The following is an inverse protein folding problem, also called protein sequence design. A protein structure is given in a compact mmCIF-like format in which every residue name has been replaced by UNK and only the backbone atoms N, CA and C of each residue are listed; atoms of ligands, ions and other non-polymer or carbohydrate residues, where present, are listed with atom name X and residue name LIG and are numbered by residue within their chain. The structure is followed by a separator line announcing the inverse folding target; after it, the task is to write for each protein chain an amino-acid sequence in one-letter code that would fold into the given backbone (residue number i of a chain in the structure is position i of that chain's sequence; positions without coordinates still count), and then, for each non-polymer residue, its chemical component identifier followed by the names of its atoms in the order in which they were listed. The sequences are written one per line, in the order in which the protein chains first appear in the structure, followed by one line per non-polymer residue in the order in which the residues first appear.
data_IF_846898270394
#
_entry.id   IF_846898270394
#
_cell.length_a   1.000
_cell.length_b   1.000
_cell.length_c   1.000
_cell.angle_alpha   90.00
_cell.angle_beta   90.00
_cell.angle_gamma   90.00
#
_symmetry.space_group_name_H-M   'P 1'
#
loop_
_entity.id
_entity.type
_entity.pdbx_description
1 polymer ?
#
# COMPACT_ATOMS: atom_id res chain seq x y z
N UNK A 1 25.16 60.23 -3.40
CA UNK A 1 24.55 60.38 -4.47
C UNK A 1 25.02 59.05 -5.43
N UNK A 2 25.03 57.84 -5.78
CA UNK A 2 24.78 57.17 -6.64
C UNK A 2 23.71 57.12 -7.63
N UNK A 3 24.07 57.45 -8.91
CA UNK A 3 23.27 57.32 -10.27
C UNK A 3 22.91 56.06 -10.14
N UNK A 4 21.52 55.63 -10.42
CA UNK A 4 21.12 54.34 -11.04
C UNK A 4 21.59 53.89 -12.56
N UNK A 5 22.34 52.87 -12.77
CA UNK A 5 22.44 52.50 -13.97
C UNK A 5 21.60 52.59 -14.99
N UNK A 6 21.86 52.91 -16.42
CA UNK A 6 20.74 53.27 -17.72
C UNK A 6 20.68 52.38 -18.10
N UNK A 7 19.12 51.49 -18.53
CA UNK A 7 19.32 50.22 -19.38
C UNK A 7 17.54 49.65 -18.39
N UNK A 8 17.42 50.30 -17.35
CA UNK A 8 15.65 49.56 -16.81
C UNK A 8 14.27 50.03 -17.05
N UNK A 9 14.06 51.55 -17.43
CA UNK A 9 13.31 51.52 -18.02
C UNK A 9 12.45 51.09 -19.23
N UNK A 10 13.28 51.34 -20.28
CA UNK A 10 12.78 50.61 -21.34
C UNK A 10 12.91 49.19 -21.53
N UNK A 11 13.13 48.44 -20.82
CA UNK A 11 13.19 46.55 -20.31
C UNK A 11 11.97 46.64 -19.74
N UNK A 12 11.28 47.37 -18.77
CA UNK A 12 10.18 47.26 -18.09
C UNK A 12 9.01 47.75 -18.99
N UNK A 13 9.15 48.75 -19.53
CA UNK A 13 7.96 49.17 -20.62
C UNK A 13 7.99 48.15 -21.82
N UNK A 14 9.22 47.28 -22.12
CA UNK A 14 8.84 46.20 -23.33
C UNK A 14 7.96 45.04 -22.66
N UNK A 15 8.38 44.87 -21.21
CA UNK A 15 7.19 43.69 -20.56
C UNK A 15 6.16 44.17 -20.06
N UNK A 16 5.78 45.45 -19.88
CA UNK A 16 4.07 45.58 -19.78
C UNK A 16 3.59 45.38 -20.94
N UNK A 17 3.97 45.54 -21.83
CA UNK A 17 3.77 45.22 -23.46
C UNK A 17 3.26 44.18 -23.58
N UNK A 18 4.33 43.19 -23.50
CA UNK A 18 4.23 42.04 -23.66
C UNK A 18 2.84 41.16 -23.12
N UNK A 19 3.46 41.62 -21.50
CA UNK A 19 1.91 40.99 -20.97
C UNK A 19 0.68 41.30 -21.57
N UNK A 20 0.84 43.15 -21.27
CA UNK A 20 -0.72 43.08 -22.22
C UNK A 20 -1.49 42.85 -23.10
N UNK A 21 -0.50 42.49 -24.26
CA UNK A 21 -0.65 41.14 -25.67
C UNK A 21 -1.09 40.31 -25.39
N UNK A 22 -0.47 39.93 -24.35
CA UNK A 22 -0.28 38.05 -24.08
C UNK A 22 -1.75 38.09 -22.73
N UNK A 23 -2.30 39.29 -22.19
CA UNK A 23 -3.68 38.69 -21.92
C UNK A 23 -4.77 38.94 -22.16
N UNK A 24 -4.41 39.62 -23.52
CA UNK A 24 -5.32 40.00 -24.69
C UNK A 24 -5.35 39.31 -25.77
N UNK A 25 -5.24 38.06 -25.35
CA UNK A 25 -4.60 36.87 -26.63
C UNK A 25 -4.52 35.24 -25.71
N UNK A 26 -4.68 35.38 -24.65
CA UNK A 26 -4.60 34.30 -23.35
C UNK A 26 -3.30 33.57 -24.09
N UNK A 27 -2.01 34.47 -23.96
CA UNK A 27 -1.07 33.66 -24.04
C UNK A 27 -0.37 33.03 -22.71
N UNK A 28 -1.05 32.06 -22.58
CA UNK A 28 -0.53 32.07 -20.98
C UNK A 28 0.74 31.46 -21.07
N UNK A 29 1.51 30.65 -21.89
CA UNK A 29 2.98 30.35 -22.05
C UNK A 29 3.60 31.77 -21.38
N UNK A 30 3.29 32.97 -22.51
CA UNK A 30 4.20 34.31 -22.36
C UNK A 30 3.99 34.82 -20.52
N UNK A 31 2.80 34.79 -20.56
CA UNK A 31 2.23 35.09 -18.55
C UNK A 31 2.81 34.73 -17.78
N UNK A 32 3.12 33.22 -17.64
CA UNK A 32 3.88 32.68 -16.94
C UNK A 32 5.59 32.89 -16.83
N UNK A 33 6.28 33.21 -18.26
CA UNK A 33 7.54 33.43 -18.42
C UNK A 33 7.36 34.46 -18.02
N UNK A 34 6.78 35.53 -18.35
CA UNK A 34 6.92 37.12 -17.11
C UNK A 34 6.77 36.98 -16.06
N UNK A 35 5.95 36.84 -15.54
CA UNK A 35 6.13 36.22 -14.18
C UNK A 35 6.79 35.35 -13.22
N UNK A 36 7.70 34.52 -13.93
CA UNK A 36 8.86 33.76 -13.63
C UNK A 36 10.21 34.95 -13.61
N UNK A 37 9.90 35.49 -15.35
CA UNK A 37 11.59 36.90 -15.32
C UNK A 37 11.21 37.55 -14.18
N UNK A 38 10.69 38.10 -13.81
CA UNK A 38 10.20 39.16 -12.72
C UNK A 38 9.95 39.01 -11.21
N UNK A 39 10.62 37.35 -10.99
CA UNK A 39 10.43 36.69 -9.92
C UNK A 39 8.61 37.83 -9.47
N UNK A 40 8.18 37.42 -9.56
CA UNK A 40 6.68 37.88 -9.05
C UNK A 40 5.57 37.24 -8.75
N UNK A 41 5.35 36.30 -7.84
CA UNK A 41 4.31 34.99 -7.73
C UNK A 41 3.20 35.58 -6.85
N UNK A 42 2.99 36.85 -7.09
CA UNK A 42 1.55 37.13 -6.79
C UNK A 42 0.91 37.86 -8.02
N UNK A 43 1.75 38.23 -8.83
CA UNK A 43 1.10 38.62 -10.15
C UNK A 43 1.19 37.27 -11.20
N UNK A 44 1.34 36.29 -10.87
CA UNK A 44 1.24 34.64 -11.40
C UNK A 44 0.19 34.58 -10.83
N UNK A 45 -0.09 34.53 -9.22
CA UNK A 45 -1.71 34.31 -8.81
C UNK A 45 -2.47 35.06 -9.17
N UNK A 46 -2.40 36.01 -9.35
CA UNK A 46 -3.31 36.90 -9.96
C UNK A 46 -3.81 36.63 -11.58
N UNK A 47 -2.60 36.46 -12.17
CA UNK A 47 -2.86 36.19 -13.58
C UNK A 47 -3.79 34.30 -13.63
N UNK A 48 -3.44 33.54 -12.60
CA UNK A 48 -4.06 31.88 -12.62
C UNK A 48 -5.53 32.39 -12.08
N UNK A 49 -6.13 33.27 -11.06
CA UNK A 49 -7.20 33.71 -10.93
C UNK A 49 -8.03 34.06 -11.41
N UNK A 50 -7.95 34.96 -12.34
CA UNK A 50 -8.29 36.21 -13.44
C UNK A 50 -8.78 35.96 -15.20
N UNK A 51 -7.63 35.01 -15.72
CA UNK A 51 -7.40 34.42 -16.53
C UNK A 51 -8.34 32.82 -17.25
N UNK A 52 -9.46 33.21 -17.80
CA UNK A 52 -9.82 32.12 -18.49
C UNK A 52 -10.46 32.28 -19.78
N UNK A 53 -9.78 31.11 -20.86
CA UNK A 53 -10.40 31.29 -21.95
C UNK A 53 -12.05 30.86 -21.67
N UNK A 54 -12.78 31.68 -22.34
CA UNK A 54 -14.63 31.83 -22.81
C UNK A 54 -14.41 30.80 -23.53
N UNK A 55 -13.69 30.70 -25.01
CA UNK A 55 -13.88 29.29 -25.81
C UNK A 55 -13.65 27.71 -25.75
N UNK A 56 -12.17 27.91 -25.70
CA UNK A 56 -11.48 26.89 -24.54
C UNK A 56 -12.06 26.01 -23.37
N UNK A 57 -12.79 26.96 -22.11
CA UNK A 57 -12.73 26.69 -20.95
C UNK A 57 -11.16 26.64 -20.52
N UNK A 58 -10.36 26.65 -20.87
CA UNK A 58 -8.74 26.33 -20.09
C UNK A 58 -8.59 27.56 -19.14
N UNK A 59 -8.04 27.16 -18.60
CA UNK A 59 -7.94 28.48 -17.28
C UNK A 59 -5.83 28.69 -16.99
N UNK A 60 -5.94 29.62 -16.85
CA UNK A 60 -4.21 29.88 -16.89
C UNK A 60 -3.85 29.20 -15.30
N UNK A 61 -4.52 28.97 -14.76
CA UNK A 61 -4.38 28.64 -13.79
C UNK A 61 -3.97 26.64 -13.85
N UNK A 62 -4.69 26.13 -15.07
CA UNK A 62 -4.34 24.40 -15.27
C UNK A 62 -3.49 24.86 -16.14
N UNK A 63 -3.36 25.42 -16.62
CA UNK A 63 -1.93 25.71 -17.52
C UNK A 63 -0.67 26.22 -16.73
N UNK A 64 -0.93 26.68 -15.73
CA UNK A 64 0.26 26.99 -14.79
C UNK A 64 0.97 25.60 -14.05
N UNK A 65 -0.59 24.94 -13.74
CA UNK A 65 -0.55 23.61 -12.64
C UNK A 65 0.78 22.37 -13.76
N UNK A 66 -0.11 22.50 -15.38
CA UNK A 66 0.79 21.84 -16.14
C UNK A 66 2.25 22.17 -16.04
N UNK A 67 2.58 23.37 -16.34
CA UNK A 67 4.17 23.83 -16.11
C UNK A 67 4.81 23.60 -15.19
N UNK A 68 4.25 23.47 -13.77
CA UNK A 68 5.28 23.36 -12.69
C UNK A 68 5.30 21.84 -12.91
N UNK A 69 4.60 21.08 -13.35
CA UNK A 69 4.99 19.23 -13.25
C UNK A 69 6.10 19.26 -14.82
N UNK A 70 5.75 20.03 -15.97
CA UNK A 70 6.64 20.06 -17.21
C UNK A 70 8.26 20.09 -16.59
N UNK A 71 8.13 21.25 -15.89
CA UNK A 71 9.29 21.75 -15.11
C UNK A 71 9.99 21.09 -13.72
N UNK A 72 9.20 20.04 -13.29
CA UNK A 72 9.92 19.30 -12.28
C UNK A 72 9.97 19.79 -10.71
N UNK A 73 8.88 20.34 -10.74
CA UNK A 73 8.72 21.70 -9.58
C UNK A 73 7.20 21.59 -8.43
N UNK A 74 7.16 20.11 -8.17
CA UNK A 74 5.64 19.38 -7.42
C UNK A 74 5.69 20.16 -5.88
N UNK A 75 6.70 20.54 -5.69
CA UNK A 75 6.58 21.40 -4.45
C UNK A 75 6.30 23.12 -4.66
N UNK A 76 6.20 23.64 -5.78
CA UNK A 76 5.73 24.67 -5.67
C UNK A 76 4.08 24.73 -6.30
N UNK A 77 3.42 23.28 -6.66
CA UNK A 77 2.43 23.26 -6.76
C UNK A 77 1.15 22.74 -5.50
N UNK A 78 2.52 22.34 -4.76
CA UNK A 78 1.78 22.02 -3.23
C UNK A 78 1.52 23.48 -2.31
N UNK A 79 2.43 24.24 -2.89
CA UNK A 79 2.82 25.54 -1.73
C UNK A 79 1.92 26.79 -2.43
N UNK A 80 0.96 26.13 -3.53
CA UNK A 80 0.42 27.23 -4.05
C UNK A 80 -0.93 27.76 -2.91
N UNK A 81 -1.20 29.24 -2.85
CA UNK A 81 -2.34 29.52 -2.35
C UNK A 81 -3.32 29.02 -1.99
N UNK A 82 -4.51 28.67 -0.93
CA UNK A 82 -5.40 27.80 -0.78
C UNK A 82 -6.75 28.42 -1.44
N UNK A 83 -6.71 29.50 -2.11
CA UNK A 83 -7.85 29.64 -2.89
C UNK A 83 -7.74 28.67 -3.69
N UNK A 84 -6.80 28.26 -4.56
CA UNK A 84 -6.60 27.27 -5.64
C UNK A 84 -6.87 25.76 -5.52
N UNK A 85 -6.83 25.27 -3.99
CA UNK A 85 -6.93 23.94 -3.54
C UNK A 85 -8.29 23.71 -4.14
N UNK A 86 -9.57 23.93 -4.32
CA UNK A 86 -10.42 23.15 -5.14
C UNK A 86 -9.57 22.62 -6.47
N UNK A 87 -9.48 23.69 -7.63
CA UNK A 87 -8.71 23.79 -8.45
C UNK A 87 -8.40 22.46 -8.72
N UNK A 88 -6.90 22.55 -7.86
CA UNK A 88 -6.24 21.95 -7.99
C UNK A 88 -6.37 20.23 -7.25
N UNK A 89 -7.40 20.22 -7.03
CA UNK A 89 -7.68 18.85 -6.13
C UNK A 89 -8.88 18.34 -7.51
N UNK A 90 -9.58 19.27 -8.45
CA UNK A 90 -10.23 18.88 -9.36
C UNK A 90 -9.69 18.36 -10.53
N UNK A 91 -7.79 19.07 -10.99
CA UNK A 91 -6.99 18.94 -11.66
C UNK A 91 -6.03 17.52 -11.85
N UNK A 92 -5.85 17.07 -10.30
CA UNK A 92 -5.35 15.98 -10.02
C UNK A 92 -6.14 15.21 -10.07
N UNK A 93 -7.26 14.92 -9.86
CA UNK A 93 -8.45 13.64 -10.31
C UNK A 93 -8.96 13.63 -11.31
N UNK A 94 -8.43 14.07 -12.35
CA UNK A 94 -8.72 13.86 -14.20
C UNK A 94 -8.21 12.83 -14.41
N UNK A 95 -8.87 11.81 -14.77
CA UNK A 95 -9.15 10.24 -15.20
C UNK A 95 -8.53 11.01 -16.90
N UNK A 96 -7.23 9.75 -16.86
CA UNK A 96 -7.32 9.59 -18.52
C UNK A 96 -6.28 11.10 -19.08
N UNK A 97 -5.67 11.22 -17.65
CA UNK A 97 -4.45 12.83 -18.25
C UNK A 97 -3.11 11.62 -18.62
N UNK A 98 -2.22 12.32 -19.66
CA UNK A 98 -1.07 12.25 -20.06
C UNK A 98 -0.25 11.56 -18.73
N UNK A 99 -0.25 12.84 -17.48
CA UNK A 99 0.70 12.35 -16.26
C UNK A 99 -0.24 11.58 -15.35
N UNK A 100 -1.52 10.94 -15.18
CA UNK A 100 -1.79 10.11 -14.82
C UNK A 100 -1.31 9.55 -13.31
N UNK A 101 -0.05 9.00 -13.44
CA UNK A 101 0.79 8.43 -12.43
C UNK A 101 1.38 9.47 -11.62
N UNK A 102 1.91 10.86 -11.86
CA UNK A 102 2.52 11.75 -11.31
C UNK A 102 1.39 12.48 -10.74
N UNK A 103 0.37 12.73 -11.28
CA UNK A 103 -0.88 13.09 -10.91
C UNK A 103 -1.40 12.83 -9.80
N UNK A 104 -1.63 11.22 -9.31
CA UNK A 104 -2.06 10.46 -8.52
C UNK A 104 -1.08 10.44 -7.27
N UNK A 105 -0.03 10.58 -7.71
CA UNK A 105 1.28 10.98 -6.36
C UNK A 105 0.84 11.71 -5.82
N UNK A 106 0.61 13.20 -6.50
CA UNK A 106 0.87 14.60 -5.79
C UNK A 106 -0.61 14.55 -5.01
N UNK A 107 -1.70 14.01 -5.57
CA UNK A 107 -3.36 13.57 -5.30
C UNK A 107 -3.12 13.53 -3.39
N UNK A 108 -2.46 12.31 -3.36
CA UNK A 108 -2.39 12.47 -1.75
C UNK A 108 -1.66 13.37 -1.02
N UNK A 109 -0.96 13.94 -1.16
CA UNK A 109 0.15 14.90 -0.88
C UNK A 109 -0.69 16.50 -0.79
N UNK A 110 -1.45 16.81 -1.79
CA UNK A 110 -2.31 17.51 -1.57
C UNK A 110 -3.74 17.67 -0.51
N UNK A 111 -4.11 16.37 -0.63
CA UNK A 111 -5.50 16.33 0.65
C UNK A 111 -4.62 15.70 2.10
N UNK A 112 -3.33 15.68 2.20
CA UNK A 112 -2.63 15.95 3.66
C UNK A 112 -2.17 17.58 3.67
N UNK A 113 -2.04 18.18 2.60
CA UNK A 113 -1.84 19.76 2.77
C UNK A 113 -3.14 20.45 3.66
N UNK A 114 -3.87 19.98 2.38
CA UNK A 114 -5.30 20.51 2.92
C UNK A 114 -5.84 19.98 3.63
N UNK A 115 -5.36 19.19 4.61
CA UNK A 115 -6.31 18.35 5.87
C UNK A 115 -7.10 17.48 5.81
N UNK A 116 -7.54 17.11 4.46
CA UNK A 116 -8.76 16.31 3.76
C UNK A 116 -8.12 14.49 4.10
N UNK A 117 -8.03 14.51 5.20
CA UNK A 117 -7.35 13.15 5.60
C UNK A 117 -7.81 11.95 5.29
N UNK A 118 -9.17 11.65 5.01
CA UNK A 118 -9.78 10.81 4.75
C UNK A 118 -9.45 10.14 2.86
N UNK A 119 -9.63 12.01 2.51
CA UNK A 119 -9.43 11.60 1.30
C UNK A 119 -7.40 11.26 0.17
N UNK A 120 -6.84 11.85 1.57
CA UNK A 120 -5.28 11.65 1.18
C UNK A 120 -5.31 9.58 1.36
N UNK A 121 -6.05 9.20 2.35
CA UNK A 121 -6.39 7.95 2.84
C UNK A 121 -6.84 6.75 1.34
N UNK A 122 -7.48 7.85 0.71
CA UNK A 122 -8.31 7.02 -0.53
C UNK A 122 -7.09 7.43 -1.57
N UNK A 123 -6.95 8.24 -1.96
CA UNK A 123 -5.85 8.33 -2.84
C UNK A 123 -4.66 7.48 -2.62
N UNK A 124 -3.97 7.14 -1.55
CA UNK A 124 -2.70 6.59 -1.19
C UNK A 124 -3.04 4.90 -1.39
N UNK A 125 -4.20 4.64 -1.49
CA UNK A 125 -4.98 3.32 -1.55
C UNK A 125 -5.41 2.87 -2.98
N UNK A 126 -5.56 4.22 -3.77
CA UNK A 126 -5.63 4.12 -5.45
C UNK A 126 -4.31 4.08 -6.12
N UNK A 127 -3.04 4.85 -5.47
CA UNK A 127 -1.81 4.75 -5.85
C UNK A 127 -1.36 3.55 -5.63
N UNK A 128 -1.49 2.92 -4.59
CA UNK A 128 -1.03 1.51 -4.36
C UNK A 128 -1.97 0.38 -5.34
N UNK A 129 -2.86 0.82 -5.58
CA UNK A 129 -3.50 -0.36 -7.00
C UNK A 129 -3.09 0.16 -8.36
N UNK A 130 -3.17 1.46 -8.48
CA UNK A 130 -2.76 1.80 -9.89
C UNK A 130 -1.22 1.49 -10.54
N UNK A 131 -0.17 1.30 -9.96
CA UNK A 131 1.10 1.14 -9.90
C UNK A 131 1.93 -0.06 -9.10
N UNK A 132 2.93 -0.62 -10.16
CA UNK A 132 3.79 -1.66 -9.69
C UNK A 132 4.65 -1.44 -9.07
N UNK A 133 4.63 -1.27 -7.28
CA UNK A 133 5.85 -1.01 -6.35
C UNK A 133 6.54 -2.16 -5.79
N UNK A 134 7.73 -1.72 -6.04
CA UNK A 134 8.38 -2.88 -4.64
C UNK A 134 8.00 -2.47 -3.33
N UNK A 135 8.00 -4.11 -2.81
CA UNK A 135 7.50 -4.20 -1.17
C UNK A 135 7.76 -3.15 -0.44
N UNK A 136 9.10 -1.93 -0.51
CA UNK A 136 9.19 -1.14 0.32
C UNK A 136 8.13 -0.06 0.02
N UNK A 137 8.03 0.18 -1.01
CA UNK A 137 7.00 1.16 -1.66
C UNK A 137 5.63 0.73 -1.22
N UNK A 138 5.17 0.07 -1.32
CA UNK A 138 3.95 -0.73 -0.83
C UNK A 138 3.79 -0.65 0.44
N UNK A 139 4.71 -0.98 1.34
CA UNK A 139 4.92 -0.46 2.86
C UNK A 139 4.87 0.78 3.57
N UNK A 140 5.49 1.83 2.36
CA UNK A 140 5.03 3.22 2.74
C UNK A 140 3.65 3.41 2.50
N UNK A 141 3.28 3.17 1.28
CA UNK A 141 1.67 3.89 0.85
C UNK A 141 0.80 3.32 1.84
N UNK A 142 0.60 1.87 2.49
CA UNK A 142 -0.12 1.05 3.37
C UNK A 142 0.09 2.44 4.94
N UNK A 143 1.60 2.72 5.34
CA UNK A 143 1.66 3.23 6.79
C UNK A 143 0.89 5.09 6.45
N UNK A 144 1.35 5.31 4.77
CA UNK A 144 0.69 6.92 4.75
C UNK A 144 -1.01 6.71 4.95
N UNK A 145 -1.25 5.54 4.22
CA UNK A 145 -2.80 5.41 4.17
C UNK A 145 -3.51 4.92 5.67
N UNK A 146 -2.91 4.13 6.52
CA UNK A 146 -2.93 4.35 7.73
C UNK A 146 -2.67 5.48 9.15
N UNK A 147 -2.02 6.03 8.87
CA UNK A 147 -2.03 7.48 9.29
C UNK A 147 -2.82 8.63 8.90
N UNK A 148 -3.32 8.81 7.54
CA UNK A 148 -4.36 9.17 7.10
C UNK A 148 -5.65 9.09 8.14
N UNK A 149 -5.57 8.09 7.86
CA UNK A 149 -7.30 7.30 8.66
C UNK A 149 -7.19 7.59 9.93
N UNK A 150 -6.13 7.54 10.87
CA UNK A 150 -5.64 7.94 12.31
C UNK A 150 -5.71 9.49 12.33
N UNK A 151 -5.18 10.31 11.36
CA UNK A 151 -5.81 11.73 11.44
C UNK A 151 -7.10 11.97 10.92
N UNK A 152 -7.87 11.30 10.11
CA UNK A 152 -9.59 11.92 9.59
C UNK A 152 -10.33 10.96 10.76
N UNK A 153 -10.03 10.43 11.65
CA UNK A 153 -10.80 9.74 12.71
C UNK A 153 -11.27 10.95 13.67
N UNK A 154 -12.51 11.60 14.05
CA UNK A 154 -12.66 12.42 14.69
C UNK A 154 -12.87 12.48 16.30
N UNK A 155 -13.00 11.48 16.74
CA UNK A 155 -13.11 11.25 17.80
C UNK A 155 -11.83 10.05 18.81
N UNK A 156 -11.11 10.34 19.47
CA UNK A 156 -10.08 10.09 20.60
C UNK A 156 -11.07 10.03 21.56
N UNK A 157 -11.06 8.66 22.26
CA UNK A 157 -9.93 7.40 22.08
C UNK A 157 -11.17 6.95 20.64
N UNK A 158 -10.38 5.95 20.09
CA UNK A 158 -10.53 5.33 19.19
C UNK A 158 -11.78 4.29 19.64
N UNK A 159 -12.75 4.28 19.48
CA UNK A 159 -13.45 3.01 20.36
C UNK A 159 -12.96 1.80 19.97
N UNK A 160 -12.53 0.61 20.69
CA UNK A 160 -12.17 -0.55 20.35
C UNK A 160 -13.18 -1.55 19.76
N UNK A 161 -13.59 -1.61 18.91
CA UNK A 161 -14.43 -2.09 18.29
C UNK A 161 -14.83 -2.39 16.56
N UNK A 162 -15.80 -3.00 16.19
CA UNK A 162 -16.07 -3.27 14.42
C UNK A 162 -15.59 -2.22 13.42
N UNK A 163 -15.70 -0.70 14.14
CA UNK A 163 -15.00 0.59 13.40
C UNK A 163 -13.93 0.82 13.35
N UNK A 164 -12.90 -0.19 14.14
CA UNK A 164 -11.36 -0.20 13.90
C UNK A 164 -10.93 -1.07 13.16
N UNK A 165 -11.43 -2.26 13.14
CA UNK A 165 -11.12 -3.23 11.90
C UNK A 165 -11.60 -3.00 10.64
N UNK A 166 -13.02 -2.43 10.41
CA UNK A 166 -13.36 -2.03 9.09
C UNK A 166 -12.19 -0.88 8.72
N UNK A 167 -11.94 0.01 9.34
CA UNK A 167 -11.44 1.13 8.91
C UNK A 167 -9.46 0.72 8.56
N UNK A 168 -8.98 -0.08 9.41
CA UNK A 168 -7.86 -0.41 9.44
C UNK A 168 -7.23 -1.77 9.55
N UNK A 169 -8.15 -2.63 9.49
CA UNK A 169 -7.71 -4.17 8.85
C UNK A 169 -7.13 -4.48 7.70
N UNK A 170 -8.04 -4.00 6.35
CA UNK A 170 -7.45 -3.78 5.18
C UNK A 170 -6.62 -3.88 5.28
N UNK A 171 -6.08 -2.55 5.76
CA UNK A 171 -5.16 -1.65 5.51
C UNK A 171 -3.18 -2.71 6.67
N UNK A 172 -3.84 -3.54 7.76
CA UNK A 172 -2.49 -3.74 8.43
C UNK A 172 -3.00 -5.14 8.16
N UNK A 173 -3.91 -6.26 7.95
CA UNK A 173 -3.85 -7.02 6.68
C UNK A 173 -2.63 -7.12 5.83
N UNK A 174 -2.71 -6.16 4.69
CA UNK A 174 -2.11 -5.75 3.52
C UNK A 174 -0.45 -6.19 4.09
N UNK A 175 -0.09 -4.96 4.98
CA UNK A 175 1.58 -4.83 5.13
C UNK A 175 1.66 -5.88 5.79
N UNK A 176 1.25 -7.12 6.31
CA UNK A 176 1.45 -8.26 6.96
C UNK A 176 1.90 -9.00 6.11
N UNK A 177 0.56 -9.11 4.85
CA UNK A 177 1.60 -9.52 3.49
C UNK A 177 2.17 -9.11 2.88
N UNK A 178 3.00 -8.24 2.84
CA UNK A 178 4.24 -7.23 2.45
C UNK A 178 5.26 -7.97 3.12
N UNK A 179 5.31 -7.77 4.34
CA UNK A 179 6.37 -8.54 5.32
C UNK A 179 6.76 -9.93 5.04
N UNK A 180 5.36 -10.82 5.15
CA UNK A 180 5.34 -11.74 4.91
C UNK A 180 6.59 -12.27 2.98
N UNK A 181 5.84 -11.67 2.27
CA UNK A 181 6.57 -11.56 0.96
C UNK A 181 7.85 -11.18 1.17
N UNK A 182 8.39 -10.32 1.67
CA UNK A 182 9.93 -9.60 2.08
C UNK A 182 10.73 -10.27 2.77
N UNK A 183 10.21 -11.24 3.51
CA UNK A 183 10.34 -12.14 4.71
C UNK A 183 10.94 -13.74 4.03
N UNK A 184 10.31 -14.03 3.07
CA UNK A 184 10.41 -15.15 1.78
C UNK A 184 11.87 -14.46 0.69
N UNK A 185 11.97 -13.31 1.12
CA UNK A 185 13.54 -13.01 0.19
C UNK A 185 12.57 -13.32 -1.79
N UNK A 186 11.55 -12.46 -1.25
CA UNK A 186 10.59 -12.17 -2.46
C UNK A 186 10.94 -10.57 -3.18
N UNK A 187 12.03 -9.63 -2.87
CA UNK A 187 12.14 -8.68 -3.30
C UNK A 187 12.25 -8.09 -4.67
N UNK A 188 13.08 -9.15 -5.84
CA UNK A 188 12.76 -8.79 -6.86
C UNK A 188 12.18 -9.62 -7.70
N UNK A 189 10.84 -9.91 -7.19
CA UNK A 189 9.65 -10.87 -7.79
C UNK A 189 8.58 -9.25 -7.73
N UNK A 190 8.12 -9.18 -8.88
CA UNK A 190 6.79 -7.88 -9.17
C UNK A 190 5.84 -8.24 -7.41
N UNK A 191 6.06 -7.42 -6.93
CA UNK A 191 5.29 -7.71 -5.61
C UNK A 191 3.18 -7.66 -5.88
N UNK A 192 2.56 -9.09 -5.86
CA UNK A 192 1.02 -9.01 -5.80
C UNK A 192 0.48 -9.34 -4.36
N UNK A 193 -0.35 -8.11 -4.37
CA UNK A 193 -1.42 -8.04 -3.25
C UNK A 193 -2.78 -9.30 -3.19
N UNK A 194 -2.60 -10.45 -4.50
CA UNK A 194 -3.43 -10.39 -4.80
C UNK A 194 -3.57 -12.30 -3.97
N UNK A 195 -4.02 -12.80 -2.91
CA UNK A 195 -3.84 -13.79 -2.60
C UNK A 195 -3.46 -14.97 -3.35
N UNK A 196 -3.90 -15.24 -4.40
CA UNK A 196 -3.66 -16.67 -4.92
C UNK A 196 -2.08 -16.62 -6.13
N UNK A 197 -2.01 -14.85 -6.35
CA UNK A 197 -0.31 -14.68 -6.69
C UNK A 197 0.34 -14.79 -5.87
N UNK A 198 -0.02 -14.68 -4.59
CA UNK A 198 1.04 -14.94 -2.86
C UNK A 198 1.52 -16.12 -2.86
N UNK A 199 -0.07 -17.16 -2.93
CA UNK A 199 0.50 -18.75 -2.65
C UNK A 199 1.06 -19.08 -4.09
N UNK A 200 0.76 -18.92 -5.05
CA UNK A 200 1.40 -19.63 -6.21
C UNK A 200 2.92 -19.61 -6.25
N UNK A 201 3.07 -18.02 -6.01
CA UNK A 201 4.90 -17.56 -5.88
C UNK A 201 5.61 -18.67 -5.02
N UNK A 202 4.59 -18.20 -3.39
CA UNK A 202 5.12 -19.14 -2.22
C UNK A 202 5.39 -20.71 -2.80
N UNK A 203 4.20 -21.30 -3.12
CA UNK A 203 4.30 -22.64 -3.58
C UNK A 203 5.77 -22.91 -4.77
N UNK A 204 5.81 -22.10 -5.95
CA UNK A 204 6.51 -22.36 -6.65
C UNK A 204 8.00 -22.03 -6.33
N UNK A 205 8.53 -21.41 -5.17
CA UNK A 205 9.47 -21.11 -4.96
C UNK A 205 10.00 -22.28 -3.61
N UNK A 206 9.04 -22.85 -3.49
CA UNK A 206 8.88 -24.18 -2.68
C UNK A 206 9.85 -24.42 -1.35
N UNK A 207 10.20 -25.21 -0.93
CA UNK A 207 10.82 -25.45 1.05
C UNK A 207 10.04 -25.13 1.91
N UNK A 208 10.47 -25.18 3.03
CA UNK A 208 9.73 -25.44 4.32
C UNK A 208 8.81 -23.67 4.43
N UNK A 209 9.98 -22.88 4.47
CA UNK A 209 9.81 -21.62 4.72
C UNK A 209 9.07 -20.59 3.71
N UNK A 210 9.11 -21.22 2.27
CA UNK A 210 8.33 -20.33 1.48
C UNK A 210 7.06 -21.14 1.64
N UNK A 211 6.45 -22.31 1.71
CA UNK A 211 5.23 -22.85 2.68
C UNK A 211 4.89 -22.57 3.63
N UNK A 212 5.33 -22.03 4.81
CA UNK A 212 5.12 -21.57 5.68
C UNK A 212 4.30 -20.28 5.49
N UNK A 213 5.29 -19.70 5.07
CA UNK A 213 5.37 -18.10 5.16
C UNK A 213 3.65 -18.30 3.82
N UNK A 214 3.36 -19.45 3.15
CA UNK A 214 2.18 -19.18 2.31
C UNK A 214 1.16 -19.53 3.15
N UNK A 215 1.48 -20.17 4.32
CA UNK A 215 0.27 -20.89 5.38
C UNK A 215 -0.06 -19.52 5.72
N UNK A 216 0.49 -18.62 6.84
CA UNK A 216 0.72 -17.42 6.97
C UNK A 216 0.08 -16.63 6.12
N UNK A 217 0.39 -16.45 5.24
CA UNK A 217 0.23 -15.38 4.21
C UNK A 217 -1.76 -15.72 3.82
N UNK A 218 -2.55 -16.95 3.61
CA UNK A 218 -3.12 -17.34 3.76
C UNK A 218 -4.42 -17.11 4.72
N UNK A 219 -3.53 -16.72 6.34
CA UNK A 219 -5.05 -16.86 7.86
C UNK A 219 -5.01 -15.10 7.27
N UNK A 220 -4.18 -14.10 6.73
CA UNK A 220 -4.52 -12.56 6.64
C UNK A 220 -5.22 -12.59 5.66
N UNK A 221 -5.43 -13.14 4.76
CA UNK A 221 -6.66 -13.12 3.52
C UNK A 221 -7.78 -12.51 3.67
N UNK A 222 -9.10 -12.25 2.92
CA UNK A 222 -9.95 -11.43 3.58
C UNK A 222 -10.60 -13.22 3.15
N UNK A 223 -12.42 -13.45 4.16
CA UNK A 223 -12.62 -14.72 3.54
C UNK A 223 -13.53 -14.99 2.15
N UNK A 224 -13.68 -14.15 1.54
CA UNK A 224 -13.88 -14.74 -0.52
C UNK A 224 -12.37 -15.00 -0.56
N UNK A 225 -11.25 -14.76 -0.43
CA UNK A 225 -10.09 -14.75 -0.79
C UNK A 225 -9.93 -16.18 -0.34
N UNK A 226 -10.39 -16.33 0.93
CA UNK A 226 -9.81 -17.77 1.69
C UNK A 226 -10.70 -19.02 0.92
N UNK A 227 -11.90 -18.70 0.65
CA UNK A 227 -12.74 -19.32 0.31
C UNK A 227 -12.05 -20.46 -1.05
N UNK A 228 -11.49 -19.60 -2.37
CA UNK A 228 -10.91 -19.26 -3.57
C UNK A 228 -9.72 -19.94 -3.40
N UNK A 229 -8.73 -19.86 -2.71
CA UNK A 229 -7.60 -19.74 -2.29
C UNK A 229 -7.37 -21.09 -1.27
N UNK A 230 -8.11 -21.43 -0.98
CA UNK A 230 -8.10 -22.99 -0.28
C UNK A 230 -7.67 -24.23 -0.72
N UNK A 231 -7.58 -24.37 -1.81
CA UNK A 231 -6.88 -25.76 -2.73
C UNK A 231 -4.90 -25.39 -2.39
N UNK A 232 -4.88 -24.01 -2.81
CA UNK A 232 -3.51 -23.66 -2.81
C UNK A 232 -3.05 -23.83 -1.54
N UNK A 233 -2.98 -23.31 -0.61
CA UNK A 233 -3.35 -23.06 0.82
C UNK A 233 -2.74 -24.65 1.92
N UNK A 234 -3.85 -25.60 1.05
CA UNK A 234 -3.91 -26.83 1.18
C UNK A 234 -2.33 -27.78 0.81
N UNK A 235 -2.38 -27.50 -0.59
CA UNK A 235 -1.21 -27.62 -1.07
C UNK A 235 0.32 -27.62 -0.10
N UNK A 236 -0.09 -26.07 0.17
CA UNK A 236 1.34 -25.24 1.40
C UNK A 236 1.47 -26.31 2.10
N UNK A 237 0.41 -27.00 2.92
CA UNK A 237 0.08 -27.48 4.11
C UNK A 237 1.23 -28.96 3.85
N UNK A 238 0.67 -29.50 2.51
CA UNK A 238 0.95 -30.77 2.43
C UNK A 238 2.60 -31.17 2.02
N UNK A 239 3.50 -30.13 1.56
CA UNK A 239 4.17 -29.57 1.47
C UNK A 239 5.07 -29.56 2.62
N UNK A 240 5.14 -29.10 3.48
CA UNK A 240 5.34 -28.81 4.41
C UNK A 240 5.01 -30.18 5.48
N UNK A 241 4.23 -31.22 5.50
CA UNK A 241 3.95 -32.06 5.93
C UNK A 241 4.80 -33.00 5.21
N UNK A 242 5.19 -33.39 4.09
CA UNK A 242 5.98 -34.36 3.46
C UNK A 242 7.77 -33.90 4.09
N UNK A 243 7.78 -32.76 4.09
CA UNK A 243 9.18 -31.85 4.56
C UNK A 243 9.92 -32.38 5.89
N UNK A 244 8.32 -32.81 6.46
CA UNK A 244 8.84 -32.50 7.92
C UNK A 244 9.26 -34.17 8.66
N UNK A 245 10.87 -34.16 9.17
CA UNK A 245 10.76 -35.19 10.05
C UNK A 245 9.91 -36.24 11.22
N UNK A 246 8.64 -36.46 10.78
CA UNK A 246 7.98 -37.09 11.62
C UNK A 246 8.71 -38.55 12.65
N UNK A 247 9.52 -39.17 11.68
CA UNK A 247 10.49 -40.03 12.85
C UNK A 247 11.58 -39.64 13.64
N UNK A 248 12.17 -38.09 13.55
CA UNK A 248 12.80 -37.71 14.64
C UNK A 248 11.81 -37.23 15.39
N UNK A 249 10.48 -36.81 15.17
CA UNK A 249 9.20 -36.37 16.23
C UNK A 249 8.65 -37.88 17.17
N UNK A 250 8.52 -38.76 16.18
CA UNK A 250 7.83 -39.61 16.76
C UNK A 250 9.43 -40.41 17.68
N UNK A 251 10.38 -40.50 17.41
CA UNK A 251 11.09 -40.89 18.17
C UNK A 251 11.63 -39.50 19.78
N UNK A 252 11.23 -38.72 19.47
CA UNK A 252 11.28 -37.29 20.96
C UNK A 252 10.27 -37.58 21.25
N UNK A 253 8.93 -37.96 21.07
CA UNK A 253 7.56 -37.87 21.74
C UNK A 253 7.82 -39.22 22.29
N UNK A 254 8.37 -40.55 21.83
CA UNK A 254 8.21 -41.59 22.88
C UNK A 254 9.16 -41.85 24.11
N UNK A 255 10.37 -40.42 23.97
CA UNK A 255 11.17 -40.49 24.53
C UNK A 255 10.71 -38.91 25.84
N UNK A 256 10.08 -38.17 26.00
CA UNK A 256 9.69 -37.42 26.74
C UNK A 256 8.38 -38.17 27.49
N UNK A 257 9.19 -37.70 28.65
CA UNK A 257 8.59 -37.70 30.19
C UNK A 257 7.08 -37.20 30.36
N UNK A 258 6.83 -36.23 29.98
CA UNK A 258 6.21 -35.04 30.14
C UNK A 258 5.41 -34.03 29.34
N UNK A 259 4.21 -33.45 29.40
CA UNK A 259 3.60 -32.71 28.54
C UNK A 259 4.64 -31.55 28.13
N UNK A 260 5.35 -30.52 29.02
CA UNK A 260 6.02 -29.83 28.84
C UNK A 260 7.27 -30.20 27.49
N UNK A 261 7.88 -31.34 27.70
CA UNK A 261 8.94 -31.58 26.23
C UNK A 261 8.56 -32.38 24.96
N UNK A 262 7.05 -32.84 25.15
CA UNK A 262 6.33 -32.90 24.53
C UNK A 262 5.97 -31.81 23.66
N UNK A 263 5.43 -30.52 23.69
CA UNK A 263 5.28 -29.70 23.84
C UNK A 263 6.67 -28.94 22.73
N UNK A 264 7.84 -28.93 23.62
CA UNK A 264 9.03 -28.45 23.24
C UNK A 264 9.77 -29.34 22.03
N UNK A 265 9.56 -31.04 21.30
CA UNK A 265 9.48 -31.46 20.40
C UNK A 265 8.61 -31.55 19.42
N UNK A 266 7.35 -31.04 19.73
CA UNK A 266 6.55 -30.67 18.87
C UNK A 266 6.47 -29.42 18.31
N UNK A 267 6.84 -28.24 18.55
CA UNK A 267 7.37 -26.93 18.38
C UNK A 267 8.64 -26.93 17.63
N UNK A 268 9.87 -27.84 18.27
CA UNK A 268 10.68 -27.83 16.83
C UNK A 268 10.30 -28.10 15.45
N UNK A 269 9.34 -28.84 14.99
CA UNK A 269 8.57 -29.26 13.88
C UNK A 269 8.13 -28.43 13.13
N UNK A 270 7.98 -27.68 11.88
CA UNK A 270 7.99 -27.02 11.21
C UNK A 270 6.31 -26.80 11.15
N UNK A 271 5.89 -28.32 10.12
CA UNK A 271 4.04 -28.06 10.75
C UNK A 271 3.38 -27.52 11.70
N UNK A 272 4.11 -27.91 12.92
CA UNK A 272 3.14 -27.32 14.29
C UNK A 272 3.79 -26.15 14.22
N UNK A 273 4.90 -25.16 14.36
CA UNK A 273 5.08 -24.09 14.50
C UNK A 273 3.93 -23.16 13.56
N UNK A 274 3.93 -23.73 12.05
CA UNK A 274 2.84 -23.08 11.33
C UNK A 274 1.81 -23.37 11.43
N UNK A 275 1.35 -24.45 12.26
CA UNK A 275 -0.28 -24.59 12.78
C UNK A 275 -0.28 -23.50 14.36
N UNK A 276 0.76 -23.62 14.95
CA UNK A 276 0.51 -22.71 16.08
C UNK A 276 0.26 -21.08 15.56
N UNK A 277 1.23 -20.64 14.92
CA UNK A 277 1.13 -19.37 14.08
C UNK A 277 -0.13 -18.78 13.63
N UNK A 278 -0.99 -20.38 12.67
CA UNK A 278 -2.07 -19.93 11.20
C UNK A 278 -3.47 -19.74 12.95
N UNK A 279 -3.42 -20.66 13.94
CA UNK A 279 -4.16 -20.75 14.95
C UNK A 279 -4.33 -19.31 15.73
N UNK A 280 -3.37 -18.92 15.97
CA UNK A 280 -2.65 -17.53 17.02
C UNK A 280 -3.52 -16.30 15.86
N UNK A 281 -3.05 -16.64 14.42
CA UNK A 281 -3.31 -15.33 13.57
C UNK A 281 -5.35 -15.53 13.56
N UNK A 282 -5.34 -16.62 13.28
CA UNK A 282 -7.31 -17.32 13.33
C UNK A 282 -7.85 -16.59 13.51
N UNK A 283 -8.27 -15.30 13.36
CA UNK A 283 -9.88 -14.48 14.28
C UNK A 283 -11.44 -15.09 13.52
N UNK A 284 -11.83 -16.42 14.36
CA UNK A 284 -13.42 -16.38 14.00
C UNK A 284 -12.73 -18.80 13.61
N UNK A 285 -13.98 -19.05 14.20
CA UNK A 285 -13.47 -20.45 14.27
C UNK A 285 -14.18 -21.36 12.73
N UNK A 286 -14.27 -20.59 11.70
CA UNK A 286 -13.98 -20.71 10.10
C UNK A 286 -12.95 -21.40 10.10
N UNK A 287 -11.68 -20.88 10.23
CA UNK A 287 -10.31 -21.14 10.24
C UNK A 287 -9.94 -22.69 10.82
N UNK A 288 -10.70 -22.66 12.33
CA UNK A 288 -9.84 -24.16 12.59
C UNK A 288 -10.19 -25.09 12.05
N UNK A 289 -11.79 -25.08 11.56
CA UNK A 289 -12.25 -26.32 11.15
C UNK A 289 -11.35 -26.55 9.53
N UNK A 290 -11.34 -25.61 8.86
CA UNK A 290 -10.43 -26.08 7.68
C UNK A 290 -8.93 -26.34 7.77
N UNK A 291 -8.48 -25.69 9.01
CA UNK A 291 -6.96 -26.50 9.14
C UNK A 291 -7.44 -27.96 9.43
N UNK A 292 -8.34 -27.83 10.30
CA UNK A 292 -8.19 -29.45 10.53
C UNK A 292 -8.61 -30.39 9.77
N UNK A 293 -9.42 -29.88 8.28
CA UNK A 293 -9.66 -30.67 7.29
C UNK A 293 -8.43 -30.83 6.20
N UNK A 294 -7.72 -29.72 6.30
CA UNK A 294 -6.30 -29.55 5.11
C UNK A 294 -5.51 -30.92 5.85
N UNK A 295 -5.40 -30.61 7.50
CA UNK A 295 -4.67 -32.03 8.31
C UNK A 295 -4.88 -33.02 8.11
N UNK A 296 -6.25 -33.07 8.13
CA UNK A 296 -6.56 -34.73 8.30
C UNK A 296 -6.24 -35.39 6.85
N UNK A 297 -6.67 -34.55 5.94
CA UNK A 297 -6.26 -34.38 3.90
C UNK A 297 -4.75 -35.05 3.66
N UNK A 298 -3.71 -34.44 4.60
CA UNK A 298 -2.71 -34.48 4.15
C UNK A 298 -1.81 -35.14 5.18
N UNK A 299 -2.68 -36.10 6.38
CA UNK A 299 -2.09 -36.98 7.09
C UNK A 299 -2.94 -38.63 6.39
N UNK A 300 -3.36 -38.29 5.61
CA UNK A 300 -4.08 -39.44 5.14
C UNK A 300 -2.85 -39.71 3.89
N UNK A 301 -2.11 -38.72 3.60
CA UNK A 301 -0.58 -39.30 2.50
C UNK A 301 0.44 -39.54 3.24
N UNK A 302 0.17 -39.52 4.44
CA UNK A 302 1.50 -40.29 5.52
C UNK A 302 1.60 -41.83 6.09
N UNK A 303 2.61 -42.17 6.30
CA UNK A 303 2.53 -43.45 6.84
C UNK A 303 1.97 -43.14 8.25
N UNK A 304 1.51 -44.74 8.72
CA UNK A 304 0.96 -44.87 10.16
C UNK A 304 1.70 -43.81 11.21
N UNK A 305 2.77 -43.89 11.58
CA UNK A 305 3.58 -43.41 12.63
C UNK A 305 3.47 -41.86 12.43
N UNK A 306 3.63 -41.42 11.49
CA UNK A 306 3.70 -39.82 11.09
C UNK A 306 2.63 -39.29 11.06
N UNK A 307 1.40 -40.07 10.43
CA UNK A 307 -0.07 -39.51 10.62
C UNK A 307 -0.45 -39.61 12.05
N UNK A 308 -0.17 -40.41 13.08
CA UNK A 308 -0.45 -40.23 14.31
C UNK A 308 0.32 -39.31 15.21
N UNK A 309 1.50 -38.90 14.42
CA UNK A 309 2.34 -37.83 15.51
C UNK A 309 2.03 -36.26 15.06
N UNK A 310 1.56 -36.50 13.61
CA UNK A 310 1.12 -34.78 13.20
C UNK A 310 -0.51 -34.74 13.74
N UNK A 311 -1.39 -35.84 13.68
CA UNK A 311 -2.72 -35.38 14.87
C UNK A 311 -2.67 -35.52 16.05
N UNK A 312 -1.54 -36.29 16.53
CA UNK A 312 -1.42 -35.80 18.13
C UNK A 312 -0.91 -33.95 18.44
N UNK A 313 0.30 -33.87 17.51
CA UNK A 313 0.88 -32.40 17.28
C UNK A 313 -0.41 -31.23 17.57
N UNK A 314 -1.26 -31.59 16.26
CA UNK A 314 -2.81 -30.86 16.09
C UNK A 314 -3.28 -30.89 17.13
N UNK A 315 -3.81 -32.10 18.18
CA UNK A 315 -5.01 -31.78 18.89
C UNK A 315 -3.84 -30.95 20.14
N UNK A 316 -2.84 -30.84 19.96
CA UNK A 316 -1.97 -30.41 21.47
C UNK A 316 -1.96 -28.56 20.94
N UNK A 317 -1.72 -28.28 19.70
CA UNK A 317 -1.79 -26.75 19.16
C UNK A 317 -3.12 -26.03 19.44
N UNK A 318 -4.48 -27.33 19.30
CA UNK A 318 -5.98 -26.69 19.12
C UNK A 318 -6.34 -26.66 20.55
N UNK A 319 -5.62 -26.91 21.64
CA UNK A 319 -5.49 -26.75 23.35
C UNK A 319 -5.04 -25.99 23.92
N UNK A 320 -4.22 -24.88 23.03
CA UNK A 320 -3.73 -23.73 23.36
C UNK A 320 -4.87 -22.24 23.46
#
# INVERSE_FOLDING_TARGET
MLCPPPGVPESQALLARMEAVAEAHNGYSQLFAIAEIIQDRQRLYDFMDRLQDSITGESMAEFAFQKFLDLDRPAELLDLPGAFDERLAAWLSLAGAPDAAKRLQLQWLHHVHTRSYPQAAASARALAAAEKHTASDMLHLLAIRRLANLAGTPSWPISAGADTEEVFGDTDRKAALVHEWMRCGLEDTPLSLNGRDILTTLLAKGGVEACSAGVEAFSLFDPAEQEENRPLALEAWKQIALSSDWESLARDCSTAQGKSQHREALASQPLCAVADAAFSSATAGVHRSQVEEALQQAAADLSDPARACMLYAFSMAAQG
#
